data_IF_846574296737
#
_entry.id   IF_846574296737
#
_cell.length_a   1.000
_cell.length_b   1.000
_cell.length_c   1.000
_cell.angle_alpha   90.00
_cell.angle_beta   90.00
_cell.angle_gamma   90.00
#
_symmetry.space_group_name_H-M   'P 1'
#
loop_
_entity.id
_entity.type
_entity.pdbx_description
1 polymer ?
#
# COMPACT_ATOMS: atom_id res chain seq x y z
N UNK A 1 14.29 -3.85 -33.75
CA UNK A 1 15.88 -3.72 -33.53
C UNK A 1 16.35 -5.08 -32.08
N UNK A 2 17.21 -4.97 -32.49
CA UNK A 2 17.70 -6.29 -30.96
C UNK A 2 17.79 -5.00 -29.44
N UNK A 3 17.92 -3.68 -29.79
CA UNK A 3 17.50 -2.58 -29.00
C UNK A 3 16.41 -2.45 -28.05
N UNK A 4 14.75 -2.90 -29.17
CA UNK A 4 13.84 -2.84 -28.89
C UNK A 4 13.33 -3.74 -27.56
N UNK A 5 14.31 -4.79 -27.54
CA UNK A 5 13.75 -5.97 -26.39
C UNK A 5 14.34 -5.95 -24.94
N UNK A 6 15.80 -4.98 -25.49
CA UNK A 6 16.10 -4.92 -23.99
C UNK A 6 16.36 -3.39 -23.60
N UNK A 7 15.13 -2.50 -23.29
CA UNK A 7 15.28 -1.14 -22.82
C UNK A 7 15.99 -0.89 -21.86
N UNK A 8 16.33 0.24 -21.31
CA UNK A 8 17.17 0.65 -19.88
C UNK A 8 15.83 0.78 -19.08
N UNK A 9 15.00 1.34 -19.79
CA UNK A 9 13.41 1.28 -18.46
C UNK A 9 12.41 0.94 -19.21
N UNK A 10 11.08 0.23 -17.98
CA UNK A 10 9.98 0.04 -18.39
C UNK A 10 8.95 0.93 -17.93
N UNK A 11 7.78 1.01 -18.79
CA UNK A 11 6.66 1.28 -18.12
C UNK A 11 6.13 0.74 -17.20
N UNK A 12 4.79 1.27 -16.51
CA UNK A 12 3.69 0.66 -15.87
C UNK A 12 2.88 0.91 -14.78
N UNK A 13 1.65 1.30 -15.25
CA UNK A 13 1.03 1.62 -14.36
C UNK A 13 1.04 3.24 -14.09
N UNK A 14 2.31 3.99 -15.27
CA UNK A 14 2.29 5.54 -14.98
C UNK A 14 3.61 6.07 -14.10
N UNK A 15 4.33 4.77 -13.86
CA UNK A 15 5.84 4.94 -13.49
C UNK A 15 6.58 4.11 -14.24
N UNK A 16 8.00 4.90 -14.07
CA UNK A 16 9.12 4.09 -14.85
C UNK A 16 10.11 3.44 -14.04
N UNK A 17 10.61 2.24 -14.38
CA UNK A 17 11.40 1.38 -13.67
C UNK A 17 12.81 1.52 -14.47
N UNK A 18 14.34 2.09 -13.78
CA UNK A 18 15.35 1.35 -14.69
C UNK A 18 15.25 -0.19 -14.38
N UNK A 19 16.00 -0.60 -16.08
CA UNK A 19 16.40 -2.05 -16.12
C UNK A 19 17.91 -1.92 -16.30
N UNK A 20 18.35 -3.06 -15.31
CA UNK A 20 19.92 -3.51 -15.31
C UNK A 20 20.15 -4.60 -15.79
N UNK A 21 21.16 -5.02 -16.25
CA UNK A 21 21.51 -6.24 -17.38
C UNK A 21 22.53 -6.70 -16.41
N UNK A 22 22.98 -7.97 -15.97
CA UNK A 22 23.91 -8.63 -15.81
C UNK A 22 24.22 -9.70 -16.29
N UNK A 23 25.65 -10.07 -17.10
CA UNK A 23 25.69 -11.34 -17.52
C UNK A 23 26.79 -11.88 -16.86
N UNK A 24 26.88 -12.55 -15.42
CA UNK A 24 27.59 -13.00 -14.97
C UNK A 24 27.03 -13.99 -14.02
N UNK A 25 27.07 -15.30 -14.45
CA UNK A 25 26.33 -16.72 -14.39
C UNK A 25 27.11 -17.07 -13.11
N UNK A 26 25.89 -16.97 -12.00
CA UNK A 26 26.27 -17.71 -10.74
C UNK A 26 26.25 -16.63 -9.59
N UNK A 27 26.26 -15.23 -10.09
CA UNK A 27 26.76 -14.05 -9.48
C UNK A 27 24.40 -13.60 -8.72
N UNK A 28 24.55 -13.20 -7.65
CA UNK A 28 23.17 -12.97 -7.22
C UNK A 28 22.75 -11.76 -8.19
N UNK A 29 22.92 -11.01 -9.13
CA UNK A 29 22.73 -10.36 -10.05
C UNK A 29 22.40 -10.39 -11.15
N UNK A 30 22.94 -11.97 -11.65
CA UNK A 30 23.09 -12.17 -12.86
C UNK A 30 21.84 -11.82 -13.30
N UNK A 31 21.58 -11.61 -14.78
CA UNK A 31 20.09 -11.31 -15.27
C UNK A 31 19.56 -9.94 -15.61
N UNK A 32 18.85 -10.05 -15.31
CA UNK A 32 17.40 -9.02 -15.56
C UNK A 32 16.92 -8.21 -14.08
N UNK A 33 17.47 -7.26 -13.75
CA UNK A 33 16.85 -6.44 -12.39
C UNK A 33 16.69 -5.14 -12.70
N UNK A 34 15.26 -4.80 -11.85
CA UNK A 34 14.38 -3.57 -11.89
C UNK A 34 14.68 -2.98 -10.80
N UNK A 35 15.46 -1.56 -10.92
CA UNK A 35 15.81 -0.23 -10.18
C UNK A 35 14.20 0.25 -9.58
N UNK A 36 14.08 0.04 -8.34
CA UNK A 36 13.03 0.54 -8.05
C UNK A 36 13.47 1.98 -6.50
N UNK A 37 12.84 2.66 -6.60
CA UNK A 37 13.74 3.85 -5.41
C UNK A 37 12.34 2.83 -4.15
N UNK A 38 12.57 3.02 -2.95
CA UNK A 38 12.18 2.77 -1.80
C UNK A 38 10.51 2.93 -1.72
N UNK A 39 10.69 4.88 -2.12
CA UNK A 39 9.37 5.40 -1.91
C UNK A 39 8.20 4.85 -2.89
N UNK A 40 8.90 4.20 -4.16
CA UNK A 40 8.36 3.49 -5.47
C UNK A 40 7.59 2.21 -4.75
N UNK A 41 8.33 1.54 -4.08
CA UNK A 41 8.40 0.52 -3.76
C UNK A 41 6.86 -0.33 -3.31
N UNK A 42 5.60 0.47 -2.24
CA UNK A 42 4.44 0.31 -2.40
C UNK A 42 3.74 0.65 -3.43
N UNK A 43 3.98 0.90 -4.33
CA UNK A 43 2.83 1.11 -5.71
C UNK A 43 3.25 0.15 -6.86
N UNK A 44 4.93 -0.21 -6.48
CA UNK A 44 5.05 -1.55 -7.45
C UNK A 44 4.01 -2.52 -7.41
N UNK A 45 3.05 -3.40 -8.60
CA UNK A 45 2.40 -4.50 -8.82
C UNK A 45 3.36 -5.57 -8.56
N UNK A 46 2.45 -6.32 -7.32
CA UNK A 46 3.49 -8.09 -7.36
C UNK A 46 3.36 -8.52 -8.26
N UNK A 47 2.72 -8.51 -9.70
CA UNK A 47 2.90 -9.16 -10.85
C UNK A 47 3.79 -8.54 -11.69
N UNK A 48 4.50 -7.50 -11.39
CA UNK A 48 5.34 -7.02 -12.40
C UNK A 48 6.69 -7.21 -13.03
N UNK A 49 7.48 -8.53 -11.71
CA UNK A 49 8.16 -9.18 -12.47
C UNK A 49 8.30 -10.63 -12.77
N UNK A 50 6.91 -11.03 -13.33
CA UNK A 50 6.56 -12.18 -13.93
C UNK A 50 6.81 -11.62 -15.69
N UNK A 51 6.60 -10.32 -15.70
CA UNK A 51 6.77 -10.07 -17.59
C UNK A 51 8.34 -9.67 -17.67
N UNK A 52 9.03 -9.44 -17.20
CA UNK A 52 10.65 -9.47 -17.20
C UNK A 52 10.69 -8.40 -18.50
N UNK A 53 11.18 -8.19 -19.73
CA UNK A 53 11.69 -7.48 -20.51
C UNK A 53 10.65 -7.88 -21.85
N UNK A 54 10.30 -7.01 -22.65
CA UNK A 54 10.31 -7.00 -24.12
C UNK A 54 10.95 -8.68 -24.65
N UNK A 55 12.49 -8.38 -24.85
CA UNK A 55 13.49 -9.40 -25.45
C UNK A 55 12.75 -10.99 -24.62
N UNK A 56 12.85 -11.13 -23.60
CA UNK A 56 12.57 -12.22 -23.02
C UNK A 56 11.41 -12.82 -22.94
N UNK A 57 10.24 -11.99 -23.52
CA UNK A 57 9.09 -12.38 -23.07
C UNK A 57 8.10 -13.88 -23.72
N UNK A 58 9.11 -13.73 -25.31
CA UNK A 58 8.56 -14.92 -25.76
C UNK A 58 9.16 -16.03 -25.55
N UNK A 59 10.20 -16.06 -24.63
CA UNK A 59 10.45 -17.47 -23.85
C UNK A 59 10.12 -17.63 -23.10
N UNK A 60 9.75 -16.42 -21.95
CA UNK A 60 9.01 -16.74 -20.58
C UNK A 60 7.42 -17.08 -21.20
N UNK A 61 6.80 -16.72 -21.88
CA UNK A 61 5.79 -17.39 -22.11
C UNK A 61 5.75 -18.92 -23.25
N UNK A 62 7.01 -19.12 -23.65
CA UNK A 62 6.95 -20.73 -24.13
C UNK A 62 6.81 -21.32 -22.95
N UNK A 63 7.59 -21.00 -21.99
CA UNK A 63 7.92 -21.89 -20.71
C UNK A 63 6.60 -21.97 -19.83
N UNK A 64 5.73 -21.19 -19.85
CA UNK A 64 4.36 -20.96 -19.21
C UNK A 64 3.58 -21.68 -19.91
N UNK A 65 3.48 -21.88 -21.38
CA UNK A 65 2.45 -22.49 -21.95
C UNK A 65 2.88 -23.87 -22.34
N UNK A 66 4.52 -24.61 -21.74
CA UNK A 66 4.55 -25.99 -21.78
C UNK A 66 4.07 -26.06 -20.74
N UNK A 67 4.20 -25.76 -19.79
CA UNK A 67 3.26 -26.48 -18.14
C UNK A 67 1.69 -26.82 -18.31
N UNK A 68 0.71 -26.11 -19.61
CA UNK A 68 -0.47 -26.22 -19.71
C UNK A 68 -1.07 -27.56 -19.70
N UNK A 69 -2.00 -28.25 -19.21
CA UNK A 69 -2.85 -29.46 -19.32
C UNK A 69 -2.37 -30.09 -21.17
N UNK A 70 -2.85 -31.14 -21.02
CA UNK A 70 -2.28 -31.91 -22.43
C UNK A 70 -2.92 -31.60 -23.87
N UNK A 71 -4.46 -31.34 -22.84
CA UNK A 71 -5.52 -31.23 -23.99
C UNK A 71 -5.42 -29.81 -24.40
N UNK A 72 -4.78 -28.54 -23.29
CA UNK A 72 -5.02 -27.21 -23.97
C UNK A 72 -3.79 -27.48 -25.42
N UNK A 73 -3.14 -27.95 -24.64
CA UNK A 73 -1.37 -27.62 -25.41
C UNK A 73 -1.61 -28.05 -26.72
N UNK A 74 -1.79 -29.40 -26.73
CA UNK A 74 -2.39 -29.49 -28.31
C UNK A 74 -3.21 -28.65 -29.81
N UNK A 75 -3.78 -27.61 -29.22
CA UNK A 75 -4.42 -26.64 -29.77
C UNK A 75 -3.21 -25.59 -30.58
N UNK A 76 -2.10 -25.68 -29.33
CA UNK A 76 -0.99 -24.63 -29.03
C UNK A 76 -0.05 -25.00 -29.86
N UNK A 77 0.23 -25.83 -30.95
CA UNK A 77 1.00 -26.68 -31.32
C UNK A 77 1.64 -25.40 -32.86
N UNK A 78 2.57 -24.85 -32.99
CA UNK A 78 3.72 -24.85 -32.25
C UNK A 78 3.95 -24.14 -31.56
N UNK A 79 4.09 -24.45 -29.73
CA UNK A 79 4.20 -23.14 -29.04
C UNK A 79 5.07 -22.71 -29.32
N UNK A 80 6.64 -22.66 -29.69
CA UNK A 80 7.25 -21.73 -29.74
C UNK A 80 6.72 -20.28 -30.33
N UNK A 81 5.94 -20.68 -31.73
CA UNK A 81 5.05 -19.59 -32.64
C UNK A 81 4.26 -19.09 -31.82
N UNK A 82 3.80 -19.39 -31.12
CA UNK A 82 2.50 -19.10 -30.00
C UNK A 82 3.02 -18.16 -29.23
N UNK A 83 4.12 -18.48 -28.59
CA UNK A 83 4.77 -17.63 -27.85
C UNK A 83 4.93 -16.28 -27.97
N UNK A 84 6.04 -16.42 -29.40
CA UNK A 84 6.15 -15.57 -30.21
C UNK A 84 5.18 -14.63 -30.88
N UNK A 85 4.21 -15.13 -30.88
CA UNK A 85 2.91 -14.10 -31.22
C UNK A 85 2.51 -13.67 -30.09
N UNK A 86 2.22 -14.24 -29.05
CA UNK A 86 2.11 -13.41 -27.76
C UNK A 86 2.87 -12.07 -27.59
N UNK A 87 4.10 -12.43 -27.69
CA UNK A 87 4.90 -11.44 -27.14
C UNK A 87 5.14 -10.62 -28.38
N UNK A 88 4.69 -10.38 -29.66
CA UNK A 88 4.70 -9.55 -30.79
C UNK A 88 3.10 -8.83 -30.37
N UNK A 89 2.26 -9.48 -29.90
CA UNK A 89 0.87 -8.77 -29.73
C UNK A 89 0.74 -7.42 -28.86
N UNK A 90 1.98 -8.11 -27.30
CA UNK A 90 2.40 -7.03 -26.05
C UNK A 90 3.30 -5.69 -26.52
N UNK A 91 4.09 -5.88 -27.94
CA UNK A 91 5.20 -5.21 -28.32
C UNK A 91 4.51 -3.76 -28.05
N UNK A 92 5.33 -3.10 -27.65
CA UNK A 92 5.26 -1.43 -27.00
C UNK A 92 3.49 -1.69 -26.44
N UNK A 93 3.27 -2.16 -25.78
CA UNK A 93 2.52 -2.27 -24.61
C UNK A 93 2.88 -2.52 -22.94
N UNK A 94 2.67 -1.55 -22.56
CA UNK A 94 2.88 -1.42 -20.74
C UNK A 94 2.11 -3.02 -20.24
N UNK A 95 2.63 -3.52 -19.39
CA UNK A 95 2.14 -4.61 -18.77
C UNK A 95 1.00 -4.15 -17.65
N UNK A 96 -0.49 -4.59 -17.80
CA UNK A 96 -1.60 -4.48 -17.31
C UNK A 96 -2.23 -5.17 -16.40
N UNK A 97 -1.48 -6.25 -15.85
CA UNK A 97 -1.75 -7.44 -15.19
C UNK A 97 -0.62 -8.59 -15.37
N UNK A 98 -1.18 -9.36 -14.53
CA UNK A 98 -0.30 -10.55 -14.32
C UNK A 98 0.00 -11.48 -15.24
N UNK A 99 1.33 -11.93 -15.65
CA UNK A 99 1.20 -12.33 -17.05
C UNK A 99 0.16 -13.43 -17.36
N UNK A 100 0.29 -14.85 -16.06
CA UNK A 100 -0.17 -15.85 -16.09
C UNK A 100 -1.91 -15.63 -16.37
N UNK A 101 -2.52 -14.37 -16.08
CA UNK A 101 -3.90 -14.02 -16.84
C UNK A 101 -3.89 -13.83 -18.00
N UNK A 102 -2.74 -12.89 -18.61
CA UNK A 102 -2.92 -12.54 -20.16
C UNK A 102 -2.31 -13.74 -20.87
N UNK A 103 -1.55 -14.36 -20.22
CA UNK A 103 -1.82 -15.80 -20.98
C UNK A 103 -2.99 -16.88 -21.10
N UNK A 104 -3.85 -16.97 -20.04
CA UNK A 104 -4.94 -17.38 -20.06
C UNK A 104 -5.58 -16.76 -21.41
N UNK A 105 -6.07 -15.41 -21.07
CA UNK A 105 -6.63 -14.57 -22.19
C UNK A 105 -6.77 -15.04 -23.65
N UNK A 106 -4.93 -15.50 -23.76
CA UNK A 106 -4.65 -15.29 -25.12
C UNK A 106 -4.94 -16.69 -25.76
N UNK A 107 -4.74 -17.88 -24.14
CA UNK A 107 -4.79 -19.08 -24.95
C UNK A 107 -6.72 -19.33 -25.36
N UNK A 108 -7.59 -18.78 -24.63
CA UNK A 108 -8.81 -18.80 -24.79
C UNK A 108 -9.11 -18.43 -25.77
N UNK A 109 -8.22 -17.15 -26.44
CA UNK A 109 -8.85 -16.90 -27.79
C UNK A 109 -8.26 -17.66 -29.06
N UNK A 110 -7.00 -18.20 -28.97
CA UNK A 110 -6.29 -18.84 -30.03
C UNK A 110 -7.40 -20.35 -29.85
N UNK A 111 -7.39 -20.88 -28.87
CA UNK A 111 -8.23 -22.37 -28.59
C UNK A 111 -9.72 -22.05 -28.81
N UNK A 112 -10.57 -21.55 -28.18
CA UNK A 112 -12.00 -21.28 -27.84
C UNK A 112 -11.88 -22.08 -26.79
N UNK A 113 -11.40 -22.31 -25.76
CA UNK A 113 -11.17 -23.41 -24.36
C UNK A 113 -10.66 -22.40 -23.31
N UNK A 114 -11.53 -22.76 -22.31
CA UNK A 114 -11.43 -22.31 -20.65
C UNK A 114 -10.06 -22.65 -20.35
N UNK A 115 -9.05 -21.26 -19.73
CA UNK A 115 -7.97 -21.56 -19.20
C UNK A 115 -7.36 -20.85 -18.23
N UNK A 116 -7.65 -20.98 -17.21
CA UNK A 116 -7.66 -20.66 -15.86
C UNK A 116 -5.99 -19.55 -15.66
N UNK A 117 -5.52 -19.19 -15.28
CA UNK A 117 -4.47 -18.68 -14.46
C UNK A 117 -3.83 -19.45 -13.99
N UNK A 118 -4.40 -20.08 -12.78
CA UNK A 118 -3.58 -21.07 -12.31
C UNK A 118 -3.23 -22.28 -12.58
N UNK A 119 -3.50 -22.85 -13.72
CA UNK A 119 -2.99 -23.85 -15.27
C UNK A 119 -1.09 -23.24 -15.12
N UNK A 120 -0.78 -22.34 -15.21
CA UNK A 120 0.56 -22.19 -15.32
C UNK A 120 1.33 -21.92 -14.47
N UNK A 121 2.87 -22.82 -14.25
CA UNK A 121 3.48 -22.88 -13.30
C UNK A 121 4.90 -21.78 -13.19
N UNK A 122 4.47 -21.07 -12.46
CA UNK A 122 5.27 -20.02 -13.03
C UNK A 122 6.74 -20.10 -12.32
N UNK A 123 6.86 -21.21 -11.53
CA UNK A 123 8.20 -21.70 -11.06
C UNK A 123 9.16 -22.76 -12.07
N UNK A 124 8.47 -22.59 -13.53
CA UNK A 124 9.15 -23.01 -14.68
C UNK A 124 9.77 -22.24 -15.52
N UNK A 125 9.87 -20.92 -15.36
CA UNK A 125 10.72 -19.68 -15.87
C UNK A 125 12.54 -20.40 -15.35
N UNK A 126 13.07 -20.34 -16.28
CA UNK A 126 13.95 -20.34 -15.47
C UNK A 126 14.81 -19.02 -15.43
N UNK A 127 15.84 -19.66 -14.17
CA UNK A 127 16.57 -18.62 -13.55
C UNK A 127 17.42 -17.74 -13.82
N UNK A 128 17.64 -17.78 -15.42
CA UNK A 128 18.31 -16.65 -15.95
C UNK A 128 16.92 -15.70 -16.65
N UNK A 129 16.32 -16.16 -17.12
CA UNK A 129 14.57 -15.19 -16.88
C UNK A 129 14.12 -14.38 -15.95
N UNK A 130 14.34 -15.19 -14.67
CA UNK A 130 13.89 -14.29 -13.63
C UNK A 130 14.29 -13.03 -13.49
N UNK A 131 13.54 -12.07 -13.24
CA UNK A 131 13.53 -10.91 -12.82
C UNK A 131 13.41 -10.37 -11.55
N UNK A 132 14.57 -9.82 -11.23
CA UNK A 132 14.58 -9.51 -9.95
C UNK A 132 14.89 -7.81 -9.82
N UNK A 133 14.38 -7.47 -8.47
CA UNK A 133 14.59 -5.90 -7.80
C UNK A 133 15.36 -5.60 -7.19
N UNK A 134 16.15 -4.77 -7.49
CA UNK A 134 16.84 -3.68 -6.86
C UNK A 134 15.65 -2.53 -5.93
N UNK A 135 15.74 -2.49 -4.81
CA UNK A 135 15.64 -1.61 -3.94
C UNK A 135 16.45 -0.40 -3.43
N UNK A 136 16.59 0.42 -4.00
CA UNK A 136 17.69 1.42 -3.91
C UNK A 136 17.34 2.74 -2.89
N UNK A 137 17.84 3.30 -2.28
CA UNK A 137 17.99 4.61 -1.28
C UNK A 137 18.47 6.24 -1.82
N UNK A 138 17.85 7.31 -1.58
CA UNK A 138 18.09 8.72 -2.42
C UNK A 138 19.62 8.63 -2.70
N UNK A 139 20.42 7.93 -2.19
CA UNK A 139 21.96 7.78 -2.57
C UNK A 139 22.39 6.71 -3.56
N UNK A 140 21.29 6.03 -3.74
CA UNK A 140 21.54 4.96 -4.66
C UNK A 140 22.12 3.67 -4.00
N UNK A 141 21.90 3.43 -2.95
CA UNK A 141 22.74 2.28 -2.11
C UNK A 141 21.55 1.33 -1.90
N UNK A 142 21.95 -0.13 -1.91
CA UNK A 142 21.16 -1.18 -2.41
C UNK A 142 20.45 -1.21 -0.69
N UNK A 143 19.10 -1.47 -0.54
CA UNK A 143 18.76 -1.65 0.82
C UNK A 143 17.84 -2.85 0.78
N UNK A 144 17.62 -3.39 -0.29
CA UNK A 144 16.97 -4.99 -0.17
C UNK A 144 17.14 -5.17 -1.61
N UNK A 145 17.30 -6.55 -2.29
CA UNK A 145 17.07 -7.59 -3.35
C UNK A 145 16.53 -8.72 -3.38
N UNK A 146 15.41 -8.75 -4.55
CA UNK A 146 14.45 -9.85 -4.20
C UNK A 146 13.37 -10.31 -5.79
N UNK A 147 13.20 -11.23 -5.32
CA UNK A 147 11.99 -11.34 -6.33
C UNK A 147 10.42 -11.32 -6.45
N UNK A 148 10.17 -11.25 -5.02
CA UNK A 148 8.88 -11.06 -4.56
C UNK A 148 8.56 -9.66 -4.05
N UNK A 149 8.05 -8.76 -4.53
CA UNK A 149 7.41 -7.41 -3.69
C UNK A 149 6.93 -7.25 -2.68
N UNK A 150 6.28 -8.29 -2.46
CA UNK A 150 5.03 -8.76 -1.01
C UNK A 150 6.07 -8.74 0.01
N UNK A 151 6.95 -9.55 -0.05
CA UNK A 151 8.39 -9.83 0.72
C UNK A 151 9.28 -8.60 1.11
N UNK A 152 9.39 -8.21 -0.33
CA UNK A 152 10.32 -7.00 -0.06
C UNK A 152 9.52 -5.43 0.93
N UNK A 153 7.87 -5.47 0.30
CA UNK A 153 7.27 -4.29 1.06
C UNK A 153 7.66 -4.74 2.91
N UNK A 154 7.07 -6.40 2.92
CA UNK A 154 7.03 -6.43 3.91
C UNK A 154 8.72 -6.13 4.83
N UNK A 155 9.52 -6.93 4.69
CA UNK A 155 11.57 -6.05 4.93
C UNK A 155 11.43 -4.83 5.20
N UNK A 156 11.39 -4.31 4.23
CA UNK A 156 11.28 -2.99 4.48
C UNK A 156 10.05 -1.85 5.17
N UNK A 157 9.28 -2.61 5.41
CA UNK A 157 7.97 -1.77 6.25
C UNK A 157 7.77 -0.46 6.68
N UNK A 158 9.03 -1.29 7.65
CA UNK A 158 9.34 -0.33 8.79
C UNK A 158 9.92 0.82 8.64
N UNK A 159 11.26 0.94 7.39
CA UNK A 159 12.00 1.89 7.11
C UNK A 159 11.25 2.99 6.28
N UNK A 160 10.31 2.34 5.38
CA UNK A 160 9.07 2.97 4.90
C UNK A 160 8.13 3.90 5.19
N UNK A 161 7.61 3.34 6.55
CA UNK A 161 6.49 4.20 7.58
C UNK A 161 7.53 4.73 8.33
N UNK A 162 8.96 4.80 8.62
CA UNK A 162 10.04 5.55 9.28
C UNK A 162 9.67 7.12 7.93
N UNK A 163 10.05 6.42 7.38
CA UNK A 163 10.43 7.99 6.15
C UNK A 163 9.21 8.68 5.58
N UNK A 164 7.63 7.99 5.33
CA UNK A 164 6.70 8.77 5.47
C UNK A 164 6.56 9.67 6.35
N UNK A 165 6.51 9.04 7.68
CA UNK A 165 6.29 10.35 8.90
C UNK A 165 7.49 11.32 8.69
N UNK A 166 8.66 10.82 8.09
CA UNK A 166 9.88 12.08 8.61
C UNK A 166 9.35 13.57 7.53
N UNK A 167 9.07 12.60 6.24
CA UNK A 167 8.34 13.67 5.11
C UNK A 167 7.06 14.32 5.53
N UNK A 168 6.05 13.61 6.18
CA UNK A 168 5.26 14.13 6.63
C UNK A 168 5.09 14.83 7.57
N UNK A 169 5.87 14.89 8.90
CA UNK A 169 6.06 16.33 9.78
C UNK A 169 6.74 17.09 8.91
N UNK A 170 7.52 17.18 8.38
CA UNK A 170 8.09 18.57 7.55
C UNK A 170 7.12 19.17 6.89
N UNK A 171 5.97 18.49 6.31
CA UNK A 171 4.73 19.10 5.55
C UNK A 171 3.61 19.36 6.82
N UNK A 172 3.40 18.69 7.76
CA UNK A 172 2.15 18.97 8.95
C UNK A 172 3.16 18.90 9.63
N UNK A 173 3.33 19.41 11.06
CA UNK A 173 3.44 19.27 12.07
C UNK A 173 2.93 20.25 12.97
N UNK A 174 2.12 19.70 14.26
CA UNK A 174 1.54 20.58 14.99
C UNK A 174 1.18 19.86 16.01
N UNK A 175 2.18 20.65 17.50
CA UNK A 175 2.06 19.65 18.80
C UNK A 175 1.53 20.96 19.99
N UNK A 176 0.61 20.64 21.17
CA UNK A 176 1.11 21.23 21.86
C UNK A 176 -0.21 22.55 22.44
N UNK A 177 -1.25 22.15 21.08
CA UNK A 177 -2.57 23.16 20.62
C UNK A 177 -3.56 23.01 21.82
N UNK A 178 -3.78 23.85 22.11
CA UNK A 178 -4.63 24.16 23.61
C UNK A 178 -6.29 25.01 23.04
N UNK A 179 -5.72 26.07 21.76
CA UNK A 179 -6.27 26.81 21.12
C UNK A 179 -6.36 26.33 19.48
N UNK A 180 -7.30 27.29 18.64
CA UNK A 180 -7.10 26.49 17.17
C UNK A 180 -6.69 27.63 16.67
N UNK A 181 -5.53 27.01 16.28
CA UNK A 181 -3.95 27.82 15.87
C UNK A 181 -4.17 27.56 14.46
N UNK A 182 -4.46 26.36 13.59
CA UNK A 182 -4.36 25.90 12.50
C UNK A 182 -4.86 26.23 10.98
N UNK A 183 -5.74 26.99 11.26
CA UNK A 183 -6.73 27.33 10.30
C UNK A 183 -7.71 26.07 9.80
N UNK A 184 -7.70 26.13 8.99
CA UNK A 184 -8.60 24.87 8.08
C UNK A 184 -7.62 24.14 7.79
N UNK A 185 -7.45 22.95 8.34
CA UNK A 185 -7.07 21.20 8.09
C UNK A 185 -7.45 20.90 6.85
N UNK A 186 -6.60 20.52 5.75
CA UNK A 186 -7.29 20.07 4.43
C UNK A 186 -7.18 18.06 5.06
N UNK A 187 -7.73 17.59 4.68
CA UNK A 187 -8.07 16.29 4.91
C UNK A 187 -6.77 15.28 4.36
N UNK A 188 -6.45 15.41 3.31
CA UNK A 188 -5.03 15.09 2.70
C UNK A 188 -4.06 15.99 1.89
N UNK A 189 -2.89 15.29 2.30
CA UNK A 189 -1.89 16.07 1.60
C UNK A 189 -1.27 15.46 0.69
N UNK A 190 -0.24 15.52 -0.53
CA UNK A 190 0.81 14.78 -0.85
C UNK A 190 2.21 14.41 0.05
N UNK A 191 2.53 13.10 0.25
CA UNK A 191 3.65 12.94 0.74
C UNK A 191 4.41 11.97 -0.29
N UNK A 192 5.45 12.78 -0.29
CA UNK A 192 6.28 12.47 -1.58
C UNK A 192 5.27 11.29 -2.69
N UNK A 193 4.14 11.88 -3.47
CA UNK A 193 3.49 11.20 -4.18
C UNK A 193 2.00 10.22 -3.90
N UNK A 194 2.31 10.01 -2.57
CA UNK A 194 1.59 9.16 -1.74
C UNK A 194 0.47 10.10 -1.21
N UNK A 195 -1.04 9.70 -0.81
CA UNK A 195 -1.94 10.41 0.29
C UNK A 195 -0.76 10.26 1.66
N UNK A 196 -1.06 11.72 2.17
CA UNK A 196 -1.48 11.31 3.78
C UNK A 196 -2.50 11.92 3.83
N UNK A 197 -3.17 11.52 5.53
CA UNK A 197 -4.35 11.60 5.65
C UNK A 197 -4.09 12.37 7.01
N UNK A 198 -4.77 13.81 7.15
CA UNK A 198 -4.38 14.62 8.45
C UNK A 198 -5.23 14.86 9.54
N UNK A 199 -4.83 14.64 10.01
CA UNK A 199 -5.83 14.19 11.78
C UNK A 199 -5.20 14.99 13.19
N UNK A 200 -6.33 15.51 13.69
CA UNK A 200 -5.82 15.61 15.18
C UNK A 200 -5.74 15.10 16.16
N UNK A 201 -4.43 14.89 16.95
CA UNK A 201 -4.22 13.68 17.54
C UNK A 201 -4.36 14.24 19.26
N UNK A 202 -4.72 13.38 20.08
CA UNK A 202 -5.21 13.76 21.48
C UNK A 202 -3.69 13.47 21.98
N UNK A 203 -2.63 14.66 22.69
CA UNK A 203 -1.40 14.51 23.35
C UNK A 203 -1.93 14.27 25.28
N UNK A 204 -2.72 14.46 25.02
CA UNK A 204 -3.28 14.44 26.64
C UNK A 204 -3.25 16.03 26.93
N UNK A 205 -2.71 16.74 27.47
CA UNK A 205 -2.83 18.18 27.45
C UNK A 205 -3.13 19.09 26.89
N UNK A 206 -2.95 18.92 25.79
CA UNK A 206 -3.21 19.72 24.64
C UNK A 206 -3.70 18.49 23.48
N UNK A 207 -3.65 18.83 21.52
CA UNK A 207 -3.73 17.99 20.51
C UNK A 207 -2.87 18.57 19.73
N UNK A 208 -2.14 17.72 18.88
CA UNK A 208 -1.27 18.05 17.80
C UNK A 208 -2.10 17.66 16.87
N UNK A 209 -1.86 17.93 15.23
CA UNK A 209 -1.77 17.68 14.30
C UNK A 209 -0.57 16.99 13.34
N UNK A 210 -1.09 15.52 13.09
CA UNK A 210 -0.31 14.71 12.13
C UNK A 210 -1.00 13.78 11.25
N UNK A 211 -0.15 13.47 10.18
CA UNK A 211 -0.32 12.77 8.93
C UNK A 211 -0.13 11.30 9.06
N UNK A 212 -0.71 10.66 8.75
CA UNK A 212 -1.10 9.28 8.74
C UNK A 212 -1.13 8.77 7.77
N UNK A 213 -0.57 7.59 7.23
CA UNK A 213 -0.31 6.85 6.12
C UNK A 213 -1.70 5.84 5.67
N UNK A 214 -2.34 5.36 6.60
CA UNK A 214 -3.74 4.76 6.50
C UNK A 214 -4.78 5.34 7.36
N UNK A 215 -5.96 5.75 6.14
CA UNK A 215 -7.16 6.89 6.41
C UNK A 215 -8.34 6.17 7.55
N UNK A 216 -7.84 5.08 7.90
CA UNK A 216 -9.06 4.77 9.21
C UNK A 216 -8.57 5.22 10.29
N UNK A 217 -7.12 4.89 10.63
CA UNK A 217 -6.15 5.08 11.41
C UNK A 217 -6.36 6.64 12.13
N UNK A 218 -6.27 7.67 10.85
CA UNK A 218 -6.40 8.99 10.50
C UNK A 218 -7.75 9.49 11.15
N UNK A 219 -9.15 8.65 10.66
CA UNK A 219 -10.33 8.98 11.21
C UNK A 219 -10.02 8.46 12.84
N UNK A 220 -10.16 7.95 13.28
CA UNK A 220 -9.49 7.41 14.70
C UNK A 220 -9.10 8.35 15.43
N UNK A 221 -7.70 8.72 15.56
CA UNK A 221 -6.84 9.77 15.18
C UNK A 221 -7.62 11.05 15.99
N UNK A 222 -8.27 11.48 14.63
CA UNK A 222 -8.74 12.76 14.77
C UNK A 222 -10.46 12.61 15.54
N UNK A 223 -10.50 11.64 15.43
CA UNK A 223 -11.50 11.81 16.45
C UNK A 223 -11.63 11.41 17.73
N UNK A 224 -10.77 11.02 18.38
CA UNK A 224 -9.79 10.90 19.63
C UNK A 224 -9.77 12.72 19.84
N UNK A 225 -9.00 13.11 18.69
CA UNK A 225 -8.50 14.86 18.75
C UNK A 225 -9.37 15.53 18.73
N UNK A 226 -10.55 15.53 18.08
CA UNK A 226 -11.60 16.27 18.82
C UNK A 226 -12.71 16.23 19.86
N UNK A 227 -12.38 15.26 20.38
CA UNK A 227 -12.70 15.05 21.57
C UNK A 227 -12.12 15.43 22.59
N UNK A 228 -10.63 15.72 22.69
CA UNK A 228 -10.08 16.00 23.55
C UNK A 228 -9.54 17.61 23.19
N UNK A 229 -9.79 18.18 22.10
CA UNK A 229 -9.96 19.74 22.03
C UNK A 229 -10.97 20.15 22.56
N UNK A 230 -12.12 19.44 22.53
CA UNK A 230 -13.57 20.22 22.96
C UNK A 230 -13.71 19.99 24.34
N UNK A 231 -12.73 19.16 24.96
CA UNK A 231 -12.78 18.93 26.57
C UNK A 231 -11.72 19.78 26.77
N UNK A 232 -10.62 20.51 26.51
CA UNK A 232 -10.02 21.45 26.81
C UNK A 232 -10.59 22.80 26.34
N UNK A 233 -11.36 22.92 25.59
CA UNK A 233 -12.54 24.16 25.64
C UNK A 233 -13.62 24.35 26.87
N UNK A 234 -14.05 23.26 26.95
CA UNK A 234 -15.05 23.35 28.01
C UNK A 234 -14.47 23.41 29.66
N UNK A 235 -13.47 22.94 29.41
CA UNK A 235 -13.20 22.74 31.15
C UNK A 235 -13.62 23.18 32.29
N UNK A 236 -14.05 24.34 32.31
CA UNK A 236 -15.16 24.99 33.57
C UNK A 236 -16.31 24.34 33.14
N UNK A 237 -16.78 24.61 31.99
CA UNK A 237 -18.44 23.97 31.85
C UNK A 237 -18.49 22.50 32.72
N UNK A 238 -17.68 21.47 31.92
CA UNK A 238 -17.56 20.26 32.50
C UNK A 238 -17.23 19.90 33.76
N UNK A 239 -16.22 20.77 34.27
CA UNK A 239 -16.08 20.71 36.25
C UNK A 239 -17.63 21.57 36.70
N UNK A 240 -18.15 22.25 36.10
CA UNK A 240 -19.32 22.78 36.63
C UNK A 240 -20.45 21.37 36.07
N UNK A 241 -20.42 20.70 35.50
CA UNK A 241 -21.16 19.23 35.34
C UNK A 241 -20.98 18.46 36.38
N UNK A 242 -19.50 18.00 36.70
CA UNK A 242 -19.51 17.24 37.57
C UNK A 242 -19.27 17.42 38.61
N UNK A 243 -19.84 18.57 39.02
CA UNK A 243 -20.13 19.45 40.51
C UNK A 243 -21.75 18.50 40.74
N UNK A 244 -22.33 19.26 39.80
CA UNK A 244 -23.89 19.35 39.57
C UNK A 244 -24.38 18.37 38.93
N UNK A 245 -23.95 17.66 39.17
CA UNK A 245 -24.33 15.94 38.01
C UNK A 245 -25.61 15.83 38.60
N UNK A 246 -27.09 15.51 37.78
CA UNK A 246 -28.57 15.30 38.74
C UNK A 246 -28.48 14.10 39.14
N UNK A 247 -27.73 13.26 39.26
CA UNK A 247 -27.62 11.94 39.49
C UNK A 247 -28.65 12.18 41.47
N UNK A 248 -29.81 11.53 41.51
CA UNK A 248 -30.77 10.80 42.66
C UNK A 248 -29.35 10.56 43.55
N UNK A 249 -29.92 10.73 44.78
CA UNK A 249 -28.83 9.70 45.99
C UNK A 249 -28.48 8.31 45.49
N UNK A 250 -29.92 7.44 44.83
CA UNK A 250 -30.22 6.15 44.65
C UNK A 250 -29.31 5.65 43.69
N UNK A 251 -29.15 6.95 42.44
CA UNK A 251 -28.29 6.41 41.52
C UNK A 251 -26.75 6.56 41.56
N UNK A 252 -26.51 7.46 42.59
CA UNK A 252 -25.05 7.39 42.86
C UNK A 252 -24.57 6.16 43.51
N UNK A 253 -25.96 5.65 44.34
CA UNK A 253 -25.46 4.44 45.03
C UNK A 253 -25.44 3.03 44.45
N UNK A 254 -26.26 3.03 43.20
CA UNK A 254 -26.31 2.01 42.30
C UNK A 254 -25.18 2.36 41.27
N UNK A 255 -24.48 3.16 41.02
CA UNK A 255 -23.32 3.18 40.41
C UNK A 255 -21.99 2.62 41.13
N UNK A 256 -21.91 3.14 42.42
CA UNK A 256 -21.14 2.72 43.01
C UNK A 256 -21.02 1.48 43.68
N UNK A 257 -22.11 1.01 43.94
CA UNK A 257 -22.29 -0.25 44.27
C UNK A 257 -22.07 -1.39 42.77
N UNK A 258 -21.89 -1.09 41.46
CA UNK A 258 -21.55 -1.51 40.21
C UNK A 258 -19.93 -1.34 40.07
N UNK A 259 -18.96 -0.63 41.25
CA UNK A 259 -17.91 -0.24 40.68
C UNK A 259 -17.44 0.46 40.37
N UNK A 260 -18.39 1.86 39.80
CA UNK A 260 -18.33 3.02 38.77
C UNK A 260 -18.39 4.06 39.68
N UNK A 261 -17.38 5.02 39.75
CA UNK A 261 -17.57 6.23 39.97
C UNK A 261 -18.47 7.01 39.30
N UNK A 262 -19.52 8.04 39.97
CA UNK A 262 -20.50 9.40 39.35
C UNK A 262 -20.27 10.09 38.56
N UNK A 263 -18.60 10.53 38.65
CA UNK A 263 -17.95 11.62 38.19
C UNK A 263 -17.20 10.70 36.55
N UNK A 264 -17.46 9.61 36.44
CA UNK A 264 -16.69 8.91 35.22
C UNK A 264 -18.12 9.16 34.34
N UNK A 265 -19.66 8.85 34.71
CA UNK A 265 -20.46 9.31 33.94
C UNK A 265 -20.88 10.76 33.39
N UNK A 266 -20.20 11.40 33.97
CA UNK A 266 -20.19 12.85 33.77
C UNK A 266 -19.22 13.26 32.06
N UNK A 267 -18.20 12.55 32.39
CA UNK A 267 -17.08 12.54 31.15
C UNK A 267 -18.19 11.67 29.91
N UNK A 268 -18.48 10.36 30.25
CA UNK A 268 -19.06 9.16 29.29
C UNK A 268 -20.06 9.80 28.45
N UNK A 269 -21.28 10.66 29.51
CA UNK A 269 -22.66 11.58 28.47
C UNK A 269 -21.61 12.62 27.45
N UNK A 270 -20.38 13.23 28.09
CA UNK A 270 -19.86 14.46 27.06
C UNK A 270 -19.36 14.03 26.23
N UNK A 271 -18.78 12.58 26.17
CA UNK A 271 -18.05 12.03 24.81
C UNK A 271 -19.44 11.48 24.01
N UNK A 272 -20.42 10.87 24.44
CA UNK A 272 -21.51 10.41 23.81
C UNK A 272 -21.88 11.78 23.48
N UNK A 273 -22.23 12.99 23.89
CA UNK A 273 -22.59 14.35 23.17
C UNK A 273 -22.10 14.85 22.13
N UNK A 274 -20.50 14.57 22.32
CA UNK A 274 -19.75 14.93 21.78
C UNK A 274 -19.81 14.26 20.26
N UNK A 275 -19.41 12.95 20.45
CA UNK A 275 -20.01 11.79 19.41
C UNK A 275 -21.23 11.91 18.68
N UNK A 276 -22.58 12.48 19.04
CA UNK A 276 -23.59 12.79 18.11
C UNK A 276 -23.44 14.45 17.49
N UNK A 277 -22.92 15.10 18.31
CA UNK A 277 -22.59 16.55 17.39
C UNK A 277 -21.32 16.63 16.48
N UNK A 278 -20.82 15.08 16.43
CA UNK A 278 -19.76 15.13 15.04
C UNK A 278 -20.54 14.55 14.15
N UNK A 279 -21.94 14.02 14.43
CA UNK A 279 -22.62 13.22 13.14
C UNK A 279 -22.16 11.90 12.86
N UNK A 280 -22.32 11.02 14.11
CA UNK A 280 -22.08 9.55 14.61
C UNK A 280 -23.40 8.58 13.60
N UNK A 281 -23.46 8.27 12.50
CA UNK A 281 -24.31 7.92 12.14
C UNK A 281 -24.93 6.69 13.38
N UNK A 282 -26.41 6.62 14.13
CA UNK A 282 -26.69 5.86 15.10
C UNK A 282 -27.24 4.23 14.10
#
# INVERSE_FOLDING_TARGET
DLLDGFPDEISCGGAEYAVYYQNDPGAEDDGVTLGVHIDQLPDVPEWLPEWGVPGHLAQRAECLLRTLPKDLRVFLQPISQKAAYFAELRHGLDPDGPLAQKLAEFVEAETGRFCAPSFFDMNRIPAELVTKIWVCDDEGEELAMGTDVAELNARLGKKLSRRFRETAADIVSVTGMKEWTCGDLERTVDVAGRPGYVALVDEGPSVGVRVFEDELRAEEAHRRGCLRFMRLRQTDQLNHLRKKFPLKLEGKLSLHMLGRDPSTNADDLVDVSAEIAMGRPS
#
